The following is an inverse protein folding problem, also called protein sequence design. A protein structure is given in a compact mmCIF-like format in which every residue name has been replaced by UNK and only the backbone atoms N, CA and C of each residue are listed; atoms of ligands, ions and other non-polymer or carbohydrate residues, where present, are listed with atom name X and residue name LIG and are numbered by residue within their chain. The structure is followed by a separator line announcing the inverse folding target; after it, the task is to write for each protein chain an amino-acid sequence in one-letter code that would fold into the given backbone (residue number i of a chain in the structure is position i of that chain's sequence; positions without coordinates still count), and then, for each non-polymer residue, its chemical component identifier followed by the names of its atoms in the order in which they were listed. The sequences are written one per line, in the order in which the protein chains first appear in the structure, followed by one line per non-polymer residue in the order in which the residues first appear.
data_IF_870618462112
#
_entry.id   IF_870618462112
#
_cell.length_a   1.000
_cell.length_b   1.000
_cell.length_c   1.000
_cell.angle_alpha   90.00
_cell.angle_beta   90.00
_cell.angle_gamma   90.00
#
_symmetry.space_group_name_H-M   'P 1'
#
loop_
_entity.id
_entity.type
_entity.pdbx_description
1 polymer ?
#
# COMPACT_ATOMS: atom_id res chain seq x y z
N UNK A 1 2.75 8.34 19.77
CA UNK A 1 2.61 7.99 18.14
C UNK A 1 0.58 8.21 17.96
N UNK A 2 0.10 7.45 18.45
CA UNK A 2 -1.25 7.87 18.88
C UNK A 2 -1.73 9.54 18.64
N UNK A 3 -1.40 10.27 19.59
CA UNK A 3 -2.45 11.54 19.29
C UNK A 3 -2.33 12.61 17.75
N UNK A 4 -1.11 11.83 16.68
CA UNK A 4 -0.85 12.08 15.62
C UNK A 4 -1.57 11.15 14.85
N UNK A 5 -1.96 10.26 14.73
CA UNK A 5 -2.50 9.48 14.52
C UNK A 5 -4.01 9.85 14.81
N UNK A 6 -4.82 9.99 15.60
CA UNK A 6 -6.12 10.96 16.05
C UNK A 6 -6.05 12.01 14.85
N UNK A 7 -5.28 12.96 15.80
CA UNK A 7 -5.80 14.11 14.45
C UNK A 7 -5.43 14.09 13.06
N UNK A 8 -4.64 13.03 12.57
CA UNK A 8 -5.13 13.00 11.01
C UNK A 8 -6.63 12.49 10.52
N UNK A 9 -7.11 11.23 12.18
CA UNK A 9 -8.04 10.62 11.32
C UNK A 9 -9.18 11.31 11.56
N UNK A 10 -9.28 12.17 12.27
CA UNK A 10 -10.32 13.20 12.44
C UNK A 10 -10.38 14.09 11.25
N UNK A 11 -9.38 14.45 10.88
CA UNK A 11 -9.34 15.69 9.60
C UNK A 11 -9.18 14.68 8.38
N UNK A 12 -8.69 14.07 8.09
CA UNK A 12 -9.34 12.64 7.09
C UNK A 12 -10.83 12.34 7.07
N UNK A 13 -11.24 12.08 8.20
CA UNK A 13 -13.22 11.81 8.26
C UNK A 13 -13.76 12.77 7.95
N UNK A 14 -12.69 14.26 8.32
CA UNK A 14 -13.94 15.42 7.84
C UNK A 14 -14.07 15.51 6.15
N UNK A 15 -13.19 14.99 5.64
CA UNK A 15 -13.05 15.56 4.68
C UNK A 15 -13.86 14.20 3.69
N UNK A 16 -14.21 13.25 4.21
CA UNK A 16 -15.29 12.16 3.83
C UNK A 16 -16.77 12.00 4.09
N UNK A 17 -16.92 13.29 5.25
CA UNK A 17 -18.48 13.74 5.79
C UNK A 17 -18.96 14.89 4.92
N UNK A 18 -18.11 15.30 3.39
CA UNK A 18 -18.67 16.41 2.94
C UNK A 18 -19.39 15.61 2.09
N UNK A 19 -20.37 16.16 1.13
CA UNK A 19 -21.17 15.62 -0.11
C UNK A 19 -20.51 15.29 -0.74
N UNK A 20 -21.07 13.83 -1.57
CA UNK A 20 -20.12 13.13 -2.39
C UNK A 20 -19.95 13.99 -3.89
N UNK A 21 -20.42 15.58 -3.79
CA UNK A 21 -20.21 16.66 -5.13
C UNK A 21 -18.90 17.33 -4.57
N UNK A 22 -18.34 17.18 -3.55
CA UNK A 22 -17.60 18.29 -2.84
C UNK A 22 -16.49 17.92 -2.15
N UNK A 23 -16.89 16.52 -1.21
CA UNK A 23 -15.29 15.54 -1.57
C UNK A 23 -14.67 15.38 -2.67
N UNK A 24 -13.05 15.37 -2.06
CA UNK A 24 -12.17 15.37 -3.03
C UNK A 24 -11.33 14.69 -2.70
N UNK A 25 -11.40 13.03 -3.56
CA UNK A 25 -10.18 12.46 -3.27
C UNK A 25 -8.91 12.69 -4.19
N UNK A 26 -7.53 12.45 -3.65
CA UNK A 26 -6.69 12.58 -4.33
C UNK A 26 -6.00 11.81 -5.89
N UNK A 27 -7.66 10.87 -6.05
CA UNK A 27 -7.90 10.35 -7.10
C UNK A 27 -8.36 11.46 -8.29
N UNK A 28 -7.95 11.67 -9.47
CA UNK A 28 -9.07 12.36 -10.59
C UNK A 28 -9.88 12.39 -10.81
N UNK A 29 -10.59 11.29 -9.93
CA UNK A 29 -12.24 11.10 -10.03
C UNK A 29 -12.62 12.07 -8.66
N UNK A 30 -11.98 12.49 -7.90
CA UNK A 30 -12.50 12.88 -6.69
C UNK A 30 -13.58 12.15 -5.45
N UNK A 31 -13.67 10.85 -5.95
CA UNK A 31 -14.88 9.99 -5.16
C UNK A 31 -14.30 8.72 -5.10
N UNK A 32 -14.41 8.00 -3.62
CA UNK A 32 -14.20 6.72 -3.54
C UNK A 32 -15.10 5.83 -4.14
N UNK A 33 -14.69 4.85 -4.91
CA UNK A 33 -15.76 3.82 -5.75
C UNK A 33 -16.08 2.89 -5.07
N UNK A 34 -17.19 2.58 -5.88
CA UNK A 34 -18.44 1.90 -5.46
C UNK A 34 -18.45 0.99 -4.60
N UNK A 35 -17.25 -0.19 -5.57
CA UNK A 35 -17.22 -1.22 -5.25
C UNK A 35 -16.44 -1.61 -4.05
N UNK A 36 -15.71 -1.05 -3.68
CA UNK A 36 -15.11 -1.07 -2.24
C UNK A 36 -15.45 0.25 -1.32
N UNK A 37 -16.13 0.76 -1.33
CA UNK A 37 -17.15 1.93 -0.38
C UNK A 37 -17.35 1.18 0.67
N UNK A 38 -17.93 -0.04 1.22
CA UNK A 38 -18.14 -0.31 2.26
C UNK A 38 -16.83 -1.05 2.74
N UNK A 39 -15.98 -1.81 1.74
CA UNK A 39 -14.41 -1.89 2.48
C UNK A 39 -13.97 -0.38 3.10
N UNK A 40 -14.04 0.69 2.33
CA UNK A 40 -13.42 1.84 2.79
C UNK A 40 -13.81 2.45 4.16
N UNK A 41 -15.71 2.67 4.34
CA UNK A 41 -16.06 2.53 5.37
C UNK A 41 -15.73 1.83 7.10
N UNK A 42 -15.87 0.46 6.67
CA UNK A 42 -15.18 -0.38 7.70
C UNK A 42 -14.08 -0.26 8.28
N UNK A 43 -12.90 0.27 7.15
CA UNK A 43 -11.59 0.06 7.83
C UNK A 43 -11.85 1.85 8.57
N UNK A 44 -12.45 2.82 7.97
CA UNK A 44 -12.55 4.09 8.77
C UNK A 44 -13.58 3.73 10.55
N UNK A 45 -14.60 3.16 10.09
CA UNK A 45 -14.91 2.39 11.36
C UNK A 45 -13.80 1.53 12.29
N UNK A 46 -12.96 0.84 12.09
CA UNK A 46 -12.12 0.02 13.01
C UNK A 46 -11.16 1.16 13.79
N UNK A 47 -11.24 1.13 14.98
CA UNK A 47 -10.10 1.51 16.14
C UNK A 47 -8.46 1.33 15.31
N UNK A 48 -7.51 2.19 15.42
CA UNK A 48 -5.95 2.38 15.07
C UNK A 48 -6.58 2.45 13.69
N UNK A 49 -7.31 2.36 12.47
CA UNK A 49 -7.10 2.68 11.39
C UNK A 49 -8.06 3.46 10.83
N UNK A 50 -7.53 4.77 9.44
CA UNK A 50 -7.96 4.55 8.79
C UNK A 50 -7.43 5.50 7.42
N UNK A 51 -8.39 5.14 6.40
CA UNK A 51 -8.02 5.38 4.68
C UNK A 51 -7.64 6.27 4.27
N UNK A 52 -6.36 6.83 3.32
CA UNK A 52 -5.76 7.95 2.91
C UNK A 52 -5.96 7.92 1.31
N UNK A 53 -6.37 7.14 0.45
CA UNK A 53 -6.37 6.74 -1.01
C UNK A 53 -6.78 5.90 -1.35
N UNK A 54 -7.55 5.59 -1.90
CA UNK A 54 -7.97 4.51 -2.31
C UNK A 54 -8.73 4.57 -4.24
N UNK A 55 -8.40 3.00 -4.59
CA UNK A 55 -8.77 3.07 -6.53
C UNK A 55 -9.57 1.67 -6.30
N UNK A 56 -11.14 1.05 -6.96
CA UNK A 56 -11.06 -0.21 -6.68
C UNK A 56 -10.57 -1.08 -7.93
N UNK A 57 -9.36 -0.97 -8.65
CA UNK A 57 -9.06 -0.96 -9.77
C UNK A 57 -9.87 -0.64 -10.87
N UNK A 58 -9.06 -0.26 -12.35
CA UNK A 58 -9.46 0.53 -13.68
C UNK A 58 -9.03 -0.48 -14.31
N UNK A 59 -10.07 -0.32 -15.64
CA UNK A 59 -9.37 -0.63 -17.08
C UNK A 59 -9.14 0.63 -17.74
N UNK A 60 -8.54 1.41 -18.29
CA UNK A 60 -7.69 2.42 -18.97
C UNK A 60 -7.53 2.60 -20.48
N UNK A 61 -8.20 3.17 -21.19
CA UNK A 61 -6.61 3.44 -22.49
C UNK A 61 -6.26 4.91 -22.67
N UNK A 62 -5.12 5.25 -22.18
CA UNK A 62 -4.27 6.31 -22.31
C UNK A 62 -3.41 6.57 -23.50
N UNK A 63 -3.38 7.58 -24.11
CA UNK A 63 -2.40 8.10 -24.97
C UNK A 63 -1.45 8.64 -23.95
N UNK A 64 -0.25 8.77 -24.58
CA UNK A 64 1.17 9.24 -23.99
C UNK A 64 1.15 10.52 -24.54
N UNK A 65 1.56 11.52 -23.21
CA UNK A 65 1.75 12.84 -24.13
C UNK A 65 2.98 13.37 -25.14
N UNK A 66 3.10 14.57 -25.34
CA UNK A 66 4.00 14.53 -26.67
C UNK A 66 5.57 14.33 -26.05
N UNK A 67 5.98 13.72 -27.21
CA UNK A 67 7.67 13.50 -26.76
C UNK A 67 7.84 14.91 -26.40
N UNK A 68 9.30 14.83 -25.22
CA UNK A 68 10.02 15.34 -24.64
C UNK A 68 11.11 16.36 -25.97
N UNK A 69 10.50 17.24 -26.46
CA UNK A 69 11.77 17.96 -27.34
C UNK A 69 12.67 18.38 -26.51
N UNK A 70 13.90 18.12 -26.45
CA UNK A 70 15.25 17.93 -25.68
C UNK A 70 15.77 19.43 -26.05
N UNK A 71 15.19 20.52 -25.37
CA UNK A 71 15.87 21.86 -25.87
C UNK A 71 16.82 21.48 -25.70
N UNK A 72 17.96 22.21 -27.08
CA UNK A 72 19.37 22.21 -26.73
C UNK A 72 19.68 23.16 -26.34
N UNK A 73 20.56 23.17 -25.47
CA UNK A 73 21.55 24.09 -24.60
C UNK A 73 21.80 24.73 -25.16
N UNK A 74 20.98 26.16 -25.48
CA UNK A 74 21.61 27.34 -26.41
C UNK A 74 21.94 28.26 -25.37
N UNK A 75 23.34 28.10 -25.51
CA UNK A 75 24.01 29.06 -24.75
C UNK A 75 24.37 30.76 -25.73
N UNK A 76 23.26 31.04 -24.71
CA UNK A 76 22.54 32.69 -25.48
C UNK A 76 22.23 33.24 -24.19
N UNK A 77 22.48 34.92 -23.77
CA UNK A 77 22.14 35.28 -22.32
C UNK A 77 20.51 35.57 -21.86
N UNK A 78 20.26 35.54 -21.17
CA UNK A 78 19.04 36.01 -20.58
C UNK A 78 17.84 37.18 -21.48
N UNK A 79 16.97 37.27 -22.20
CA UNK A 79 16.41 38.08 -22.90
C UNK A 79 14.75 37.65 -21.87
N UNK A 80 14.10 38.67 -21.72
CA UNK A 80 12.71 38.98 -21.09
C UNK A 80 11.58 38.38 -21.95
N UNK A 81 10.62 37.62 -21.39
CA UNK A 81 9.41 36.95 -21.77
C UNK A 81 8.33 38.14 -22.58
N UNK A 82 8.61 38.20 -24.23
CA UNK A 82 7.60 38.82 -24.48
C UNK A 82 6.67 38.08 -25.03
N UNK A 83 4.78 38.93 -24.70
CA UNK A 83 4.04 38.24 -24.62
C UNK A 83 3.45 37.38 -25.96
N UNK A 84 3.61 36.68 -26.68
CA UNK A 84 2.77 36.24 -27.94
C UNK A 84 1.52 35.52 -27.89
N UNK A 85 0.15 36.04 -27.70
CA UNK A 85 -0.97 35.30 -27.88
C UNK A 85 -1.15 34.55 -29.06
N UNK A 86 -1.36 33.39 -28.90
CA UNK A 86 -2.36 32.20 -29.52
C UNK A 86 -2.27 30.87 -29.53
N UNK A 87 -3.45 30.40 -28.92
CA UNK A 87 -3.21 28.75 -29.17
C UNK A 87 -3.62 28.12 -27.85
N UNK A 88 -4.84 27.88 -27.87
CA UNK A 88 -5.70 26.72 -26.79
C UNK A 88 -4.63 25.94 -25.79
N UNK A 89 -5.01 26.52 -24.78
CA UNK A 89 -4.40 25.42 -23.36
C UNK A 89 -5.13 24.77 -22.87
N UNK A 90 -4.75 23.75 -23.29
CA UNK A 90 -5.91 22.57 -22.62
C UNK A 90 -4.79 22.21 -21.04
N UNK A 91 -5.41 22.65 -20.13
CA UNK A 91 -4.46 22.58 -18.95
C UNK A 91 -5.12 21.07 -18.55
N UNK A 92 -3.62 20.21 -18.44
CA UNK A 92 -3.68 18.82 -18.31
C UNK A 92 -3.38 18.90 -16.80
N UNK A 93 -3.98 18.34 -16.11
CA UNK A 93 -4.07 18.60 -14.29
C UNK A 93 -3.31 17.86 -13.48
N UNK A 94 -1.84 18.28 -12.50
CA UNK A 94 -1.28 17.81 -11.91
C UNK A 94 -0.90 16.06 -11.22
N UNK A 95 -0.10 15.66 -12.34
CA UNK A 95 0.30 14.02 -12.05
C UNK A 95 1.30 12.95 -12.28
N UNK A 96 2.59 14.01 -12.86
CA UNK A 96 4.07 13.68 -12.93
C UNK A 96 4.33 13.19 -14.83
N UNK A 97 4.42 14.52 -15.00
CA UNK A 97 5.76 14.83 -16.15
C UNK A 97 5.49 14.18 -17.40
N UNK A 98 3.89 14.06 -17.89
CA UNK A 98 3.86 13.33 -19.82
C UNK A 98 3.12 13.86 -19.91
N UNK A 99 2.11 14.84 -19.83
CA UNK A 99 1.57 15.27 -20.75
C UNK A 99 -0.07 14.32 -21.53
N UNK A 100 -0.06 13.38 -20.93
CA UNK A 100 -1.01 12.12 -22.09
C UNK A 100 -2.18 12.49 -21.57
N UNK A 101 -2.85 11.79 -22.25
CA UNK A 101 -4.48 11.96 -22.13
C UNK A 101 -5.28 10.61 -21.88
N UNK A 102 -6.55 10.69 -21.45
CA UNK A 102 -6.87 9.79 -21.23
C UNK A 102 -8.05 9.74 -21.92
N UNK A 103 -8.32 8.37 -23.10
CA UNK A 103 -9.12 8.08 -23.88
C UNK A 103 -10.38 7.37 -23.29
N UNK A 104 -10.29 6.67 -22.63
CA UNK A 104 -10.98 5.83 -21.69
C UNK A 104 -10.67 5.25 -20.60
N UNK A 105 -11.83 4.98 -19.50
CA UNK A 105 -11.38 5.01 -18.22
C UNK A 105 -12.99 4.06 -17.82
N UNK A 106 -12.76 2.99 -16.95
CA UNK A 106 -13.92 2.38 -16.39
C UNK A 106 -13.48 1.91 -15.18
N UNK A 107 -13.93 1.81 -13.98
CA UNK A 107 -13.92 1.07 -12.44
C UNK A 107 -14.34 0.00 -12.26
N UNK A 108 -15.05 -0.94 -13.59
CA UNK A 108 -16.12 -1.83 -13.53
C UNK A 108 -15.98 -3.08 -14.58
N UNK A 109 -16.29 -3.59 -14.77
CA UNK A 109 -16.36 -4.65 -15.74
C UNK A 109 -17.41 -3.46 -17.04
N UNK A 110 -16.36 -4.15 -18.18
CA UNK A 110 -17.15 -3.17 -19.57
C UNK A 110 -18.28 -4.40 -20.20
N UNK A 111 -18.96 -4.01 -20.12
CA UNK A 111 -20.42 -4.46 -21.06
C UNK A 111 -20.38 -4.78 -22.35
N UNK A 112 -20.29 -6.26 -22.71
CA UNK A 112 -19.77 -6.59 -24.04
C UNK A 112 -20.78 -6.47 -25.04
N UNK A 113 -21.93 -6.90 -24.62
CA UNK A 113 -23.35 -7.36 -25.10
C UNK A 113 -23.84 -6.57 -26.54
N UNK A 114 -23.32 -5.44 -26.41
CA UNK A 114 -23.30 -4.39 -27.27
C UNK A 114 -22.24 -4.00 -28.16
N UNK A 115 -21.20 -4.86 -28.25
CA UNK A 115 -20.10 -4.67 -28.69
C UNK A 115 -19.91 -5.67 -29.74
N UNK A 116 -20.53 -6.63 -30.42
CA UNK A 116 -20.72 -7.40 -31.83
C UNK A 116 -20.29 -6.44 -32.69
N UNK A 117 -21.05 -5.34 -32.78
CA UNK A 117 -20.93 -4.62 -33.93
C UNK A 117 -19.82 -4.38 -34.49
N UNK A 118 -19.17 -4.10 -36.27
CA UNK A 118 -17.95 -3.79 -36.55
C UNK A 118 -17.08 -2.19 -36.46
N UNK A 119 -16.36 -2.18 -35.56
CA UNK A 119 -15.97 -0.61 -35.09
C UNK A 119 -16.46 -0.55 -33.37
N UNK A 120 -16.94 -0.60 -33.28
CA UNK A 120 -17.99 -0.54 -31.73
C UNK A 120 -17.01 -0.82 -30.57
N UNK A 121 -15.97 -1.64 -29.96
CA UNK A 121 -14.82 -1.92 -29.44
C UNK A 121 -13.68 -0.73 -29.58
N UNK A 122 -13.32 -0.60 -30.89
CA UNK A 122 -12.49 0.42 -31.31
C UNK A 122 -13.25 2.22 -30.97
N UNK A 123 -14.38 2.15 -31.52
CA UNK A 123 -14.80 3.52 -30.98
C UNK A 123 -15.08 3.74 -29.49
N UNK A 124 -15.39 2.53 -28.69
CA UNK A 124 -15.45 2.92 -27.16
C UNK A 124 -14.23 3.01 -26.64
N UNK A 125 -12.89 2.75 -27.45
CA UNK A 125 -11.56 2.67 -26.67
C UNK A 125 -11.26 3.94 -27.34
N UNK A 126 -11.57 4.91 -28.18
CA UNK A 126 -11.42 6.03 -28.57
C UNK A 126 -10.41 5.87 -29.87
N UNK A 127 -10.75 4.86 -30.60
CA UNK A 127 -10.01 5.33 -31.86
C UNK A 127 -10.68 5.71 -33.04
N UNK A 128 -10.04 6.15 -34.05
CA UNK A 128 -11.15 6.34 -35.08
C UNK A 128 -11.53 5.43 -36.08
N UNK A 129 -12.36 4.98 -36.89
CA UNK A 129 -13.37 3.40 -37.20
C UNK A 129 -12.23 4.09 -38.15
N UNK A 130 -11.02 2.70 -38.81
CA UNK A 130 -10.50 2.10 -39.93
C UNK A 130 -10.88 0.40 -40.17
N UNK A 131 -10.85 0.01 -41.18
CA UNK A 131 -10.85 -1.21 -41.11
C UNK A 131 -9.43 -1.84 -41.55
N UNK A 132 -8.12 -0.85 -41.91
CA UNK A 132 -6.90 -1.12 -41.85
C UNK A 132 -6.04 -0.92 -40.54
N UNK A 133 -5.34 -1.72 -40.09
CA UNK A 133 -4.24 -1.47 -39.01
C UNK A 133 -2.80 -0.94 -39.86
N UNK A 134 -2.61 0.38 -38.96
CA UNK A 134 -1.50 0.80 -39.49
C UNK A 134 -0.34 0.82 -38.37
N UNK A 135 0.63 1.07 -38.80
CA UNK A 135 2.24 1.11 -37.96
C UNK A 135 2.69 2.42 -38.40
N UNK A 136 3.48 3.07 -37.10
CA UNK A 136 4.23 4.13 -37.27
C UNK A 136 5.45 3.82 -38.47
N UNK A 137 5.72 4.49 -39.24
CA UNK A 137 7.24 4.47 -40.30
C UNK A 137 8.24 4.86 -39.55
N UNK A 138 8.29 4.75 -38.16
CA UNK A 138 9.92 4.95 -37.68
C UNK A 138 9.12 4.82 -35.51
N UNK A 139 10.39 4.56 -34.87
CA UNK A 139 10.27 4.62 -33.22
C UNK A 139 10.11 5.61 -32.79
N UNK A 140 11.10 6.64 -33.02
CA UNK A 140 11.29 8.04 -32.36
C UNK A 140 9.87 9.08 -32.43
N UNK A 141 9.68 9.81 -30.88
CA UNK A 141 9.06 10.63 -31.13
C UNK A 141 7.48 10.38 -31.37
N UNK A 142 6.96 9.14 -31.92
CA UNK A 142 5.58 8.44 -31.87
C UNK A 142 4.69 8.73 -29.99
N UNK A 143 4.20 9.45 -30.39
CA UNK A 143 3.07 9.18 -28.77
C UNK A 143 2.05 7.59 -29.15
N UNK A 144 1.91 7.05 -27.69
CA UNK A 144 1.36 5.55 -28.36
C UNK A 144 0.21 5.35 -27.09
N UNK A 145 -0.33 4.27 -27.33
CA UNK A 145 -1.81 4.27 -27.05
C UNK A 145 -1.37 3.29 -26.45
N UNK A 146 -1.99 2.76 -25.05
CA UNK A 146 -2.09 1.85 -24.06
C UNK A 146 -3.13 2.21 -23.44
N UNK A 147 -3.72 0.29 -23.65
CA UNK A 147 -5.00 -0.61 -22.91
C UNK A 147 -3.76 -1.00 -21.71
N UNK A 148 -4.75 -0.35 -20.03
CA UNK A 148 -4.14 -0.65 -18.67
C UNK A 148 -4.91 -1.37 -18.06
N UNK A 149 -4.87 -2.40 -17.36
CA UNK A 149 -5.26 -2.74 -16.00
C UNK A 149 -4.33 -2.84 -14.82
N UNK A 150 -5.26 -1.98 -13.91
CA UNK A 150 -4.56 -1.70 -12.81
C UNK A 150 -5.24 -2.29 -12.14
N UNK A 151 -5.14 -3.24 -10.75
CA UNK A 151 -5.93 -3.72 -9.90
C UNK A 151 -6.08 -2.53 -8.78
N UNK A 152 -6.91 -3.16 -7.59
CA UNK A 152 -7.51 -2.68 -6.68
C UNK A 152 -6.05 -2.14 -5.89
N UNK A 153 -5.97 -0.59 -5.00
CA UNK A 153 -4.53 -0.27 -4.16
C UNK A 153 -5.78 0.65 -3.24
N UNK A 154 -5.12 0.70 -2.00
CA UNK A 154 -5.53 1.18 -0.65
C UNK A 154 -4.30 1.53 0.01
N UNK A 155 -4.37 2.94 0.57
CA UNK A 155 -3.72 3.39 1.68
C UNK A 155 -4.02 3.69 2.75
N UNK A 156 -3.82 2.50 4.00
CA UNK A 156 -4.44 2.64 5.22
C UNK A 156 -3.27 3.46 6.16
N UNK A 157 -3.72 4.69 6.88
CA UNK A 157 -2.48 5.19 8.11
C UNK A 157 -3.17 4.10 9.15
N UNK A 158 -2.13 4.04 10.26
CA UNK A 158 -2.57 2.92 11.48
C UNK A 158 -2.01 3.97 12.71
N UNK A 159 -2.64 3.60 13.42
CA UNK A 159 -2.20 3.88 15.08
C UNK A 159 -0.99 3.76 15.18
N UNK A 160 -0.41 2.10 15.52
CA UNK A 160 0.64 1.63 15.76
C UNK A 160 1.28 0.94 14.91
N UNK A 161 2.59 -0.03 15.04
CA UNK A 161 3.78 -1.29 14.24
C UNK A 161 2.60 -2.41 14.49
N UNK A 162 1.42 -2.73 15.38
CA UNK A 162 0.70 -3.83 15.57
C UNK A 162 -0.17 -3.43 14.56
N UNK A 163 -1.17 -2.34 14.72
CA UNK A 163 -2.40 -2.29 13.61
C UNK A 163 -1.78 -2.42 12.04
N UNK A 164 -0.26 -1.93 12.10
CA UNK A 164 0.29 -2.28 10.25
C UNK A 164 0.73 -3.68 10.40
N UNK A 165 1.00 -4.33 10.94
CA UNK A 165 1.08 -5.85 11.02
C UNK A 165 -0.15 -6.70 10.70
N UNK A 166 -1.26 -6.09 11.43
CA UNK A 166 -2.35 -6.64 11.38
C UNK A 166 -2.76 -6.59 9.75
N UNK A 167 -3.03 -5.55 9.46
CA UNK A 167 -3.15 -5.01 8.06
C UNK A 167 -2.47 -5.64 6.84
N UNK A 168 -1.39 -5.78 7.38
CA UNK A 168 -0.45 -6.22 6.19
C UNK A 168 -0.56 -7.44 6.11
N UNK A 169 -0.50 -8.43 7.06
CA UNK A 169 -0.90 -9.96 7.15
C UNK A 169 -2.42 -10.20 6.54
N UNK A 170 -3.48 -9.36 6.49
CA UNK A 170 -4.32 -9.97 6.02
C UNK A 170 -4.43 -9.87 4.40
N UNK A 171 -3.76 -8.41 4.28
CA UNK A 171 -3.85 -8.16 2.84
C UNK A 171 -2.75 -9.07 1.52
N UNK A 172 -1.85 -9.82 2.58
CA UNK A 172 -0.97 -10.89 1.90
C UNK A 172 -1.41 -11.91 1.67
N UNK A 173 -2.11 -12.51 3.32
CA UNK A 173 -3.39 -13.54 3.28
C UNK A 173 -4.20 -13.80 1.83
N UNK A 174 -4.81 -12.16 1.48
CA UNK A 174 -5.88 -12.35 0.59
C UNK A 174 -5.17 -12.14 -1.24
N UNK A 175 -4.09 -12.05 -1.31
CA UNK A 175 -3.19 -12.33 -2.46
C UNK A 175 -2.60 -10.64 -2.68
N UNK A 176 -2.51 -9.74 -1.93
CA UNK A 176 -1.84 -8.50 -2.02
C UNK A 176 -0.27 -8.37 -2.31
N UNK A 177 -0.06 -9.13 -2.87
CA UNK A 177 1.51 -9.79 -2.45
C UNK A 177 2.65 -9.25 -2.18
N UNK A 178 2.47 -7.30 -2.46
CA UNK A 178 3.54 -6.69 -3.18
C UNK A 178 3.20 -4.97 -2.20
N UNK A 179 1.88 -5.38 -0.89
CA UNK A 179 1.68 -5.09 -0.01
C UNK A 179 2.98 -4.50 1.06
N UNK A 180 2.96 -3.40 1.52
CA UNK A 180 4.14 -2.87 2.28
C UNK A 180 4.00 -1.41 3.53
N UNK A 181 4.87 -1.86 4.83
CA UNK A 181 4.81 -0.98 5.22
C UNK A 181 5.45 0.68 5.28
N UNK A 182 4.93 1.85 5.57
CA UNK A 182 5.91 2.91 4.83
C UNK A 182 6.02 3.86 6.08
N UNK A 183 6.75 4.94 5.88
CA UNK A 183 6.14 6.14 7.02
C UNK A 183 6.37 5.87 8.10
N UNK A 184 7.60 5.12 8.63
CA UNK A 184 8.11 4.64 10.01
C UNK A 184 8.44 5.66 10.51
N UNK A 185 9.79 6.51 10.29
CA UNK A 185 9.84 7.43 11.20
C UNK A 185 10.22 8.61 10.36
N UNK A 186 9.74 9.90 10.95
CA UNK A 186 10.28 11.18 9.90
C UNK A 186 11.71 11.35 9.98
N UNK A 187 12.01 12.49 9.25
CA UNK A 187 13.15 13.27 8.60
C UNK A 187 14.18 13.48 9.94
N UNK A 188 13.71 13.50 11.12
CA UNK A 188 14.49 14.20 12.53
C UNK A 188 14.14 12.72 13.58
N UNK A 189 14.29 11.14 12.83
CA UNK A 189 14.30 9.79 13.41
C UNK A 189 13.17 9.95 14.52
N UNK A 190 12.30 10.84 14.10
CA UNK A 190 10.79 10.44 15.52
C UNK A 190 9.79 9.78 14.55
N UNK A 191 9.20 8.53 15.95
CA UNK A 191 8.50 7.47 15.02
C UNK A 191 7.20 8.58 14.16
N UNK A 192 6.94 8.05 13.43
CA UNK A 192 5.27 8.47 12.69
C UNK A 192 4.19 7.36 12.28
N UNK A 193 3.39 7.62 12.55
CA UNK A 193 1.46 6.62 12.40
C UNK A 193 2.21 6.10 11.02
N UNK A 194 2.23 4.48 11.04
CA UNK A 194 2.30 3.84 9.82
C UNK A 194 1.61 3.86 8.45
N UNK A 195 1.94 3.67 7.37
CA UNK A 195 1.06 3.56 6.26
C UNK A 195 1.11 2.22 5.63
N UNK A 196 0.16 1.76 6.08
CA UNK A 196 0.12 0.37 4.84
C UNK A 196 -0.20 0.63 3.56
N UNK A 197 0.36 -0.10 2.43
CA UNK A 197 0.20 -0.19 1.22
C UNK A 197 -0.72 -1.36 0.88
N UNK A 198 -2.14 -1.42 0.19
CA UNK A 198 -2.65 -2.68 0.16
C UNK A 198 -2.36 -2.98 -1.61
N UNK A 199 -2.03 -3.71 -2.00
CA UNK A 199 -1.86 -3.73 -3.53
C UNK A 199 -1.07 -4.89 -4.13
N UNK A 200 -1.33 -5.42 -5.60
CA UNK A 200 -0.55 -6.29 -6.18
C UNK A 200 -0.33 -5.93 -7.63
N UNK A 201 0.25 -6.03 -8.64
CA UNK A 201 0.78 -6.11 -9.98
C UNK A 201 0.52 -7.48 -10.50
N UNK A 202 -0.26 -8.46 -9.73
CA UNK A 202 -0.31 -10.14 -10.50
C UNK A 202 -1.73 -10.13 -11.10
N UNK A 203 -2.15 -8.73 -11.37
CA UNK A 203 -3.61 -8.98 -12.28
C UNK A 203 -3.41 -7.63 -13.31
N UNK A 204 -2.08 -6.88 -13.18
CA UNK A 204 -1.99 -5.29 -14.04
C UNK A 204 -1.80 -6.06 -15.23
N UNK A 205 -1.74 -5.26 -16.06
CA UNK A 205 -1.15 -5.23 -17.50
C UNK A 205 -1.19 -4.05 -18.16
N UNK A 206 -0.15 -4.23 -18.95
CA UNK A 206 -0.10 -2.85 -20.28
C UNK A 206 0.25 -3.25 -21.83
N UNK A 207 -0.42 -3.01 -22.47
CA UNK A 207 -0.39 -2.87 -23.81
C UNK A 207 -0.61 -2.05 -24.69
N UNK A 208 0.54 -1.62 -25.48
CA UNK A 208 0.40 -0.73 -26.81
C UNK A 208 -0.73 -1.48 -27.56
N UNK A 209 -1.42 -0.55 -28.34
CA UNK A 209 -2.46 -1.05 -29.30
C UNK A 209 -2.66 -0.59 -30.22
N UNK A 210 -2.10 0.81 -30.00
CA UNK A 210 -2.18 1.97 -31.12
C UNK A 210 -1.03 3.10 -30.74
N UNK A 211 -1.73 4.40 -32.01
CA UNK A 211 -0.69 5.46 -31.88
C UNK A 211 -1.17 6.81 -32.13
N UNK A 212 -0.50 7.97 -32.03
CA UNK A 212 -1.15 9.05 -32.64
C UNK A 212 -0.37 9.39 -34.12
N UNK A 213 -1.07 9.94 -35.02
CA UNK A 213 -0.93 10.41 -36.29
C UNK A 213 -1.79 11.15 -36.84
N UNK A 214 -0.64 12.72 -37.30
CA UNK A 214 -1.91 13.73 -37.92
C UNK A 214 -2.97 14.15 -36.71
N UNK A 215 -3.06 14.38 -35.65
CA UNK A 215 -4.00 14.20 -34.67
C UNK A 215 -4.93 13.31 -34.94
N UNK A 216 -4.62 12.13 -34.78
CA UNK A 216 -6.18 11.09 -34.95
C UNK A 216 -5.44 9.77 -34.78
N UNK A 217 -6.16 8.91 -33.82
CA UNK A 217 -5.92 8.22 -33.05
C UNK A 217 -6.08 6.77 -33.34
N UNK A 218 -4.87 5.63 -34.12
CA UNK A 218 -4.97 5.06 -34.81
C UNK A 218 -4.60 3.29 -34.08
N UNK A 219 -5.15 2.40 -34.18
CA UNK A 219 -5.27 0.92 -34.44
C UNK A 219 -4.04 0.29 -34.60
N UNK A 220 -3.54 -0.28 -33.84
CA UNK A 220 -1.91 -1.46 -34.37
C UNK A 220 -2.52 -2.45 -34.31
N UNK A 221 -3.31 -2.73 -33.91
CA UNK A 221 -3.82 -4.37 -33.19
C UNK A 221 -5.68 -4.41 -33.70
N UNK A 222 -5.85 -5.61 -34.35
CA UNK A 222 -7.50 -5.99 -34.82
C UNK A 222 -8.54 -5.83 -33.62
N UNK A 223 -9.44 -5.61 -34.09
CA UNK A 223 -11.08 -5.34 -33.01
C UNK A 223 -11.12 -6.40 -32.37
N UNK A 224 -10.99 -8.08 -32.89
CA UNK A 224 -10.92 -8.91 -32.35
C UNK A 224 -9.91 -9.20 -31.08
N UNK A 225 -8.50 -8.56 -31.32
CA UNK A 225 -7.64 -9.04 -30.07
C UNK A 225 -7.93 -7.66 -28.87
N UNK A 226 -8.10 -6.69 -29.30
CA UNK A 226 -9.20 -4.87 -28.38
C UNK A 226 -10.36 -6.06 -27.72
N UNK A 227 -11.40 -6.57 -28.37
CA UNK A 227 -12.41 -7.54 -27.86
C UNK A 227 -11.81 -8.89 -26.60
N UNK A 228 -10.82 -9.47 -26.75
CA UNK A 228 -10.34 -10.45 -26.51
C UNK A 228 -9.53 -9.31 -25.12
N UNK A 229 -9.15 -8.75 -25.18
CA UNK A 229 -8.44 -7.82 -24.19
C UNK A 229 -9.47 -7.36 -23.08
N UNK A 230 -10.32 -6.77 -23.28
CA UNK A 230 -11.55 -6.23 -22.77
C UNK A 230 -12.43 -7.55 -22.41
N UNK A 231 -12.40 -9.10 -22.60
CA UNK A 231 -12.96 -10.27 -21.75
C UNK A 231 -11.59 -10.05 -20.57
N UNK A 232 -10.23 -10.34 -20.34
CA UNK A 232 -9.17 -10.63 -19.94
C UNK A 232 -9.63 -9.32 -18.75
N UNK A 233 -9.76 -8.27 -19.00
CA UNK A 233 -9.87 -7.14 -18.03
C UNK A 233 -11.02 -7.65 -17.00
N UNK A 234 -12.13 -7.58 -18.00
CA UNK A 234 -13.71 -8.30 -17.39
C UNK A 234 -12.80 -9.82 -15.72
N UNK A 235 -12.42 -10.81 -16.38
CA UNK A 235 -11.70 -11.71 -15.74
C UNK A 235 -10.81 -11.54 -14.60
N UNK A 236 -10.20 -10.16 -14.82
CA UNK A 236 -9.38 -9.54 -13.40
C UNK A 236 -10.11 -8.94 -12.76
N UNK A 237 -11.15 -7.89 -13.16
CA UNK A 237 -11.98 -7.38 -12.41
C UNK A 237 -12.58 -8.34 -11.36
N UNK A 238 -13.25 -9.38 -11.82
CA UNK A 238 -13.64 -10.23 -11.06
C UNK A 238 -12.53 -10.90 -10.00
N UNK A 239 -11.56 -11.66 -10.09
CA UNK A 239 -10.60 -11.97 -9.93
C UNK A 239 -10.30 -10.95 -8.41
N UNK A 240 -9.85 -9.40 -8.79
CA UNK A 240 -9.31 -8.13 -7.75
C UNK A 240 -10.82 -8.18 -6.86
N UNK A 241 -12.34 -8.40 -7.27
CA UNK A 241 -13.36 -8.43 -6.31
C UNK A 241 -12.97 -9.36 -5.47
N UNK A 242 -12.78 -11.18 -5.54
CA UNK A 242 -12.50 -11.81 -4.61
C UNK A 242 -11.43 -11.65 -3.73
N UNK A 243 -10.50 -11.19 -4.48
CA UNK A 243 -8.85 -10.82 -3.84
C UNK A 243 -9.42 -9.74 -2.33
N UNK A 244 -10.37 -8.93 -3.01
CA UNK A 244 -10.93 -7.36 -2.03
C UNK A 244 -11.66 -8.41 -1.00
N UNK A 245 -12.59 -8.98 -1.56
CA UNK A 245 -13.46 -9.87 -0.21
C UNK A 245 -13.14 -10.64 0.33
N UNK A 246 -11.81 -11.08 0.25
CA UNK A 246 -10.89 -11.55 0.91
C UNK A 246 -10.52 -11.00 2.02
N UNK A 247 -9.52 -9.74 1.49
CA UNK A 247 -8.82 -8.42 2.50
C UNK A 247 -9.75 -8.27 3.66
N UNK A 248 -10.96 -7.82 3.05
CA UNK A 248 -12.01 -7.67 3.84
C UNK A 248 -12.41 -8.44 5.21
N UNK A 249 -12.88 -9.61 4.49
CA UNK A 249 -12.91 -10.85 5.72
C UNK A 249 -11.89 -11.28 6.64
N UNK A 250 -10.70 -11.11 6.47
CA UNK A 250 -9.25 -11.22 6.72
C UNK A 250 -9.26 -10.00 7.88
N UNK A 251 -9.20 -8.95 7.54
CA UNK A 251 -9.40 -7.48 8.16
C UNK A 251 -9.74 -7.21 9.58
N UNK A 252 -11.44 -7.54 9.09
CA UNK A 252 -12.48 -7.64 10.29
C UNK A 252 -12.26 -8.62 11.62
N UNK A 253 -11.78 -10.23 10.42
CA UNK A 253 -11.36 -10.95 11.43
C UNK A 253 -10.32 -10.82 12.56
N UNK A 254 -9.13 -10.31 12.16
CA UNK A 254 -7.72 -9.64 12.73
C UNK A 254 -8.32 -8.48 13.51
N UNK A 255 -9.04 -7.60 13.40
CA UNK A 255 -9.04 -6.78 14.19
C UNK A 255 -9.85 -7.22 15.45
N UNK A 256 -11.00 -7.78 15.37
CA UNK A 256 -12.00 -8.01 16.10
C UNK A 256 -11.35 -8.80 17.33
N UNK A 257 -10.42 -9.80 16.86
CA UNK A 257 -9.80 -10.06 18.26
C UNK A 257 -9.02 -9.74 19.05
N UNK A 258 -8.72 -8.25 18.35
CA UNK A 258 -8.38 -7.54 19.32
C UNK A 258 -8.49 -6.72 20.43
N UNK A 259 -10.26 -6.24 19.76
CA UNK A 259 -11.20 -5.63 21.03
C UNK A 259 -11.69 -6.85 22.10
N UNK A 260 -11.77 -7.72 21.91
CA UNK A 260 -12.37 -8.54 22.84
C UNK A 260 -11.14 -9.06 23.69
N UNK A 261 -10.16 -9.39 23.23
CA UNK A 261 -8.79 -9.44 24.64
C UNK A 261 -8.45 -8.20 25.51
N UNK A 262 -8.80 -6.45 24.56
CA UNK A 262 -9.15 -5.84 25.76
C UNK A 262 -9.99 -5.47 26.71
N UNK A 263 -11.04 -6.08 26.74
CA UNK A 263 -12.23 -6.44 27.17
C UNK A 263 -11.90 -7.65 28.46
N UNK A 264 -11.32 -8.76 28.33
CA UNK A 264 -11.01 -9.62 28.62
C UNK A 264 -10.11 -9.56 29.94
N UNK A 265 -8.87 -8.45 29.51
CA UNK A 265 -7.94 -8.50 30.32
C UNK A 265 -7.95 -7.70 31.97
N UNK A 266 -9.58 -6.94 31.64
CA UNK A 266 -10.33 -6.01 32.55
C UNK A 266 -10.72 -7.18 33.81
N UNK A 267 -11.04 -8.49 33.36
CA UNK A 267 -12.08 -9.36 33.81
C UNK A 267 -11.05 -10.47 34.38
N UNK A 268 -10.22 -10.54 34.35
CA UNK A 268 -9.27 -12.21 34.10
C UNK A 268 -7.95 -11.77 34.99
N UNK A 269 -7.77 -10.51 35.52
CA UNK A 269 -6.87 -10.25 36.54
C UNK A 269 -7.02 -11.06 37.88
N UNK A 270 -8.21 -11.41 38.32
CA UNK A 270 -8.73 -11.48 39.20
C UNK A 270 -8.96 -13.12 39.63
N UNK A 271 -8.99 -14.20 38.90
CA UNK A 271 -8.50 -15.50 39.05
C UNK A 271 -7.98 -16.51 38.01
N UNK A 272 -6.30 -16.10 38.00
CA UNK A 272 -5.44 -16.76 37.11
C UNK A 272 -4.38 -17.38 38.28
N UNK A 273 -4.69 -17.90 39.88
CA UNK A 273 -4.05 -18.99 40.29
C UNK A 273 -3.98 -20.13 40.11
N UNK A 274 -3.82 -20.69 39.05
CA UNK A 274 -3.64 -21.67 38.19
C UNK A 274 -2.60 -22.83 39.41
N UNK A 275 -3.32 -23.31 40.15
CA UNK A 275 -2.36 -24.31 41.12
C UNK A 275 -1.74 -25.27 40.24
N UNK A 276 -0.11 -24.90 41.11
CA UNK A 276 1.41 -25.26 40.23
C UNK A 276 1.03 -27.23 40.76
N UNK A 277 1.50 -27.57 39.49
CA UNK A 277 1.19 -29.34 38.98
C UNK A 277 2.30 -30.06 40.19
N UNK A 278 1.78 -31.40 40.62
CA UNK A 278 2.43 -31.65 41.93
C UNK A 278 3.92 -32.20 41.57
N UNK A 279 4.61 -31.94 40.19
CA UNK A 279 5.88 -32.60 39.47
C UNK A 279 6.71 -30.66 39.52
N UNK A 280 5.71 -29.69 39.23
CA UNK A 280 6.77 -28.34 40.03
C UNK A 280 6.62 -28.23 41.33
N UNK A 281 5.23 -28.52 41.91
CA UNK A 281 5.79 -28.21 43.94
C UNK A 281 6.57 -29.61 44.29
N UNK A 282 7.11 -30.72 43.98
CA UNK A 282 8.33 -31.24 44.26
C UNK A 282 9.19 -30.71 43.87
N UNK A 283 9.74 -30.15 42.86
CA UNK A 283 10.78 -29.45 42.24
C UNK A 283 11.01 -28.29 42.97
N UNK A 284 9.74 -27.44 43.78
CA UNK A 284 10.20 -26.26 44.56
C UNK A 284 11.00 -26.59 45.78
N UNK A 285 9.76 -27.52 46.53
CA UNK A 285 10.05 -28.16 47.72
C UNK A 285 11.62 -28.74 47.52
N UNK A 286 11.52 -29.42 46.62
CA UNK A 286 13.52 -30.11 46.57
C UNK A 286 14.30 -28.87 46.34
N UNK A 287 14.48 -27.60 45.63
CA UNK A 287 14.96 -26.47 46.07
C UNK A 287 15.26 -25.65 47.13
N UNK A 288 14.39 -25.28 48.00
CA UNK A 288 13.72 -24.49 49.17
C UNK A 288 14.65 -25.91 50.47
N UNK A 289 14.43 -27.19 50.22
CA UNK A 289 15.19 -28.12 51.10
C UNK A 289 16.62 -28.03 51.08
N UNK A 290 17.28 -27.82 49.70
CA UNK A 290 18.56 -27.74 48.91
C UNK A 290 19.26 -26.33 49.84
N UNK A 291 18.40 -25.18 50.10
CA UNK A 291 18.48 -23.88 50.30
C UNK A 291 18.87 -23.47 51.72
N UNK A 292 17.79 -24.61 52.82
CA UNK A 292 17.49 -24.97 53.84
C UNK A 292 18.74 -25.50 54.85
N UNK A 293 19.49 -26.21 53.78
CA UNK A 293 20.63 -26.89 54.45
C UNK A 293 21.81 -26.43 54.03
N UNK A 294 21.92 -25.10 53.32
CA UNK A 294 23.30 -24.68 53.07
C UNK A 294 23.05 -23.01 53.93
N UNK A 295 21.93 -22.93 54.38
CA UNK A 295 22.17 -21.46 55.82
C UNK A 295 22.42 -22.22 57.33
N UNK A 296 22.57 -23.70 57.68
CA UNK A 296 23.01 -23.89 58.82
C UNK A 296 24.45 -24.74 59.56
N UNK A 297 25.37 -23.61 58.80
CA UNK A 297 26.63 -24.12 59.52
C UNK A 297 27.69 -22.69 59.87
N UNK A 298 27.11 -21.99 60.84
CA UNK A 298 28.02 -21.30 61.18
C UNK A 298 29.37 -21.91 61.72
N UNK A 299 30.55 -21.41 61.23
CA UNK A 299 31.79 -21.71 61.88
C UNK A 299 32.17 -21.50 62.86
N UNK A 300 31.92 -22.02 64.07
CA UNK A 300 33.04 -21.62 65.57
C UNK A 300 33.97 -21.23 65.52
N UNK A 301 34.60 -20.62 66.60
CA UNK A 301 35.62 -19.75 67.32
C UNK A 301 37.12 -20.55 66.62
N UNK A 302 37.79 -19.23 66.56
CA UNK A 302 39.16 -18.68 66.98
C UNK A 302 39.88 -20.13 67.46
N UNK A 303 41.42 -19.57 66.60
CA UNK A 303 42.91 -20.17 67.27
C UNK A 303 43.43 -18.96 66.15
N UNK A 304 44.46 -18.35 67.65
CA UNK A 304 46.10 -18.12 67.06
C UNK A 304 46.77 -17.69 65.95
N UNK A 305 47.56 -16.21 65.59
CA UNK A 305 48.50 -15.88 64.48
C UNK A 305 49.49 -16.77 64.84
N UNK A 306 50.26 -16.39 64.07
CA UNK A 306 50.63 -15.03 63.08
C UNK A 306 51.33 -14.66 61.66
N UNK A 307 51.61 -13.60 61.55
CA UNK A 307 52.02 -12.73 59.80
C UNK A 307 53.06 -13.15 58.95
N UNK A 308 53.15 -13.44 58.06
CA UNK A 308 54.05 -13.15 57.15
C UNK A 308 53.60 -12.42 55.68
N UNK A 309 54.80 -11.33 55.34
CA UNK A 309 54.73 -10.46 54.77
C UNK A 309 54.24 -10.47 52.80
N UNK A 310 53.72 -9.90 52.42
CA UNK A 310 53.60 -9.76 50.73
C UNK A 310 54.51 -9.21 50.28
N UNK A 311 55.55 -9.36 49.90
CA UNK A 311 56.64 -8.63 49.05
C UNK A 311 57.95 -9.57 48.49
N UNK A 312 57.14 -10.57 47.31
CA UNK A 312 58.35 -10.72 46.26
C UNK A 312 57.91 -11.15 44.96
N UNK A 313 58.79 -10.80 43.91
CA UNK A 313 58.47 -11.23 42.72
C UNK A 313 57.19 -10.70 41.68
N UNK A 314 57.17 -9.57 41.48
CA UNK A 314 57.24 -9.72 39.93
C UNK A 314 58.62 -9.10 39.18
N UNK A 315 58.13 -9.76 37.66
CA UNK A 315 59.27 -9.97 36.88
C UNK A 315 60.20 -11.13 37.37
N UNK A 316 60.77 -12.07 36.43
CA UNK A 316 60.90 -11.87 34.47
C UNK A 316 60.81 -13.74 34.30
N UNK A 317 61.10 -13.74 32.84
CA UNK A 317 60.95 -13.17 31.22
C UNK A 317 60.19 -14.04 30.62
N UNK A 318 59.68 -13.92 29.50
CA UNK A 318 60.39 -13.68 28.09
C UNK A 318 61.47 -14.92 27.48
N UNK A 319 60.57 -15.50 26.91
CA UNK A 319 61.25 -16.80 26.11
C UNK A 319 60.32 -17.64 25.01
#
# INVERSE_FOLDING_TARGET
MQARFDAKKKDILKQFSVPAGEYTDASPKGSVDEPIRELVDEINNTNGYVTTSSCSGRLAVFLEGPPRVTATPSDGPEGEPTNAENGLSVATSAGGKGGGKWLFTSHAPVGLANLDEEGAVSSLLGFEATKQLSFPKGDDDIQRVHLKFEPMILHILTSSIEHAQLALTAATAAGFRESGVSSLMNTKGHPTPPMVAVRSSGLAFDATIGYMSEGRVLPMVSEAYLHKQLRCANQHFQTNEERTARFRSNFLKATSSVCTSASDAVHSDRDRRKPLSDKQRRKEARKEAFRTTFDQHEPSEFYDSPEVDVAALMSADTT
#
